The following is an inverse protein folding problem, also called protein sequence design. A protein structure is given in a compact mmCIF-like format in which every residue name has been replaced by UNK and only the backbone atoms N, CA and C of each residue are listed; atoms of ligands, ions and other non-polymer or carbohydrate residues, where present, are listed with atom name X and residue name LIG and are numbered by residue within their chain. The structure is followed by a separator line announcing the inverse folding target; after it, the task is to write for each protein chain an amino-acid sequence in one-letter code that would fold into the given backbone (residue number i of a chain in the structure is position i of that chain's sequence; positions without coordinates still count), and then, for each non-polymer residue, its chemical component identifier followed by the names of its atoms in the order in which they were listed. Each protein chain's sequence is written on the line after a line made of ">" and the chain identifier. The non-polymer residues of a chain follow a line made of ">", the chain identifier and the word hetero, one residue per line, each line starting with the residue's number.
data_IF_127001724551
#
_entry.id   IF_127001724551
#
_cell.length_a   1.000
_cell.length_b   1.000
_cell.length_c   1.000
_cell.angle_alpha   90.00
_cell.angle_beta   90.00
_cell.angle_gamma   90.00
#
_symmetry.space_group_name_H-M   'P 1'
#
loop_
_entity.id
_entity.type
_entity.pdbx_description
1 polymer ?
#
# COMPACT_ATOMS: atom_id res chain seq x y z
N UNK A 1 11.75 -5.30 -8.19
CA UNK A 1 11.80 -4.56 -9.14
C UNK A 1 11.88 -3.10 -8.78
N UNK A 2 11.80 -1.87 -9.49
CA UNK A 2 11.64 -0.56 -8.95
C UNK A 2 9.79 0.06 -8.67
N UNK A 3 9.91 0.61 -7.95
CA UNK A 3 8.51 0.82 -7.13
C UNK A 3 8.00 1.89 -8.63
N UNK A 4 6.67 1.51 -9.34
CA UNK A 4 6.06 2.43 -10.17
C UNK A 4 5.40 3.96 -9.45
N UNK A 5 5.94 5.00 -9.60
CA UNK A 5 5.58 6.76 -9.13
C UNK A 5 4.05 6.91 -10.03
N UNK A 6 3.08 6.90 -9.17
CA UNK A 6 1.37 7.28 -9.37
C UNK A 6 0.53 5.64 -9.65
N UNK A 7 1.03 4.51 -9.13
CA UNK A 7 0.70 3.24 -8.79
C UNK A 7 -0.40 3.17 -8.04
N UNK A 8 0.05 3.55 -6.46
CA UNK A 8 -0.73 3.81 -5.65
C UNK A 8 -1.03 2.63 -5.10
N UNK A 9 -0.79 1.30 -5.27
CA UNK A 9 -1.48 -0.52 -5.07
C UNK A 9 -1.73 -0.46 -3.50
N UNK A 10 -0.07 -0.38 -3.46
CA UNK A 10 0.28 -0.56 -1.77
C UNK A 10 -0.53 0.76 -0.65
N UNK A 11 -0.47 1.58 -1.37
CA UNK A 11 -1.39 2.80 -0.50
C UNK A 11 -3.20 2.60 -0.33
N UNK A 12 -3.72 1.55 -1.10
CA UNK A 12 -5.39 1.12 -1.83
C UNK A 12 -5.74 0.15 -1.15
N UNK A 13 -5.08 -0.96 -1.44
CA UNK A 13 -5.00 -2.36 -1.54
C UNK A 13 -4.88 -3.21 -0.22
N UNK A 14 -3.60 -2.80 0.10
CA UNK A 14 -3.28 -4.01 1.68
C UNK A 14 -4.20 -3.38 2.86
N UNK A 15 -4.39 -3.92 4.14
CA UNK A 15 -4.48 -3.23 5.19
C UNK A 15 -3.26 -3.45 5.56
N UNK A 16 -3.52 -2.40 6.70
CA UNK A 16 -2.20 -1.78 7.56
C UNK A 16 -3.16 -1.25 9.14
N UNK A 17 -2.37 -2.48 10.09
CA UNK A 17 -2.78 -2.29 11.46
C UNK A 17 -2.20 -1.41 12.20
N UNK A 18 -0.75 -0.71 11.69
CA UNK A 18 -0.25 -0.02 12.39
C UNK A 18 -0.53 1.44 12.00
N UNK A 19 0.49 2.72 12.61
CA UNK A 19 -0.06 3.95 12.67
C UNK A 19 0.07 4.11 11.37
N UNK A 20 -0.21 5.22 10.94
CA UNK A 20 -0.08 6.16 9.71
C UNK A 20 -0.50 8.00 10.02
N UNK A 21 0.57 8.39 9.42
CA UNK A 21 0.14 10.48 10.19
C UNK A 21 -1.12 10.44 9.03
N UNK A 22 -2.45 10.88 9.98
CA UNK A 22 -3.97 11.27 9.50
C UNK A 22 -4.78 10.12 9.66
N UNK A 23 -4.12 8.74 9.98
CA UNK A 23 -5.06 7.51 10.42
C UNK A 23 -4.16 6.73 11.77
N UNK A 24 -4.26 7.22 12.61
CA UNK A 24 -4.28 6.51 13.43
C UNK A 24 -3.67 5.00 14.41
N UNK A 25 -5.01 4.47 13.94
CA UNK A 25 -5.49 3.51 13.98
C UNK A 25 -4.85 2.27 12.22
N UNK A 26 -4.16 2.66 11.53
CA UNK A 26 -3.44 2.15 10.40
C UNK A 26 -5.11 2.63 9.40
N UNK A 27 -5.64 1.49 8.33
CA UNK A 27 -6.01 2.03 7.20
C UNK A 27 -6.65 0.31 6.51
N UNK A 28 -7.92 0.26 7.01
CA UNK A 28 -8.45 -1.14 6.11
C UNK A 28 -8.16 -1.76 4.85
N UNK A 29 -8.05 -2.52 4.59
CA UNK A 29 -7.78 -3.56 3.09
C UNK A 29 -9.16 -2.31 2.11
N UNK A 30 -8.40 -2.42 1.02
CA UNK A 30 -9.30 -1.58 0.02
C UNK A 30 -9.42 0.02 0.43
N UNK A 31 -9.11 0.19 1.59
CA UNK A 31 -9.34 1.87 1.60
C UNK A 31 -8.18 3.14 0.87
N UNK A 32 -8.71 3.96 0.29
CA UNK A 32 -7.58 4.77 0.15
C UNK A 32 -6.97 5.46 1.15
N UNK A 33 -5.49 5.50 1.29
CA UNK A 33 -4.54 6.02 2.11
C UNK A 33 -4.68 7.98 2.32
N UNK A 34 -4.97 8.24 3.51
CA UNK A 34 -5.05 9.82 3.07
C UNK A 34 -3.52 10.51 2.80
N UNK A 35 -2.59 9.83 2.99
CA UNK A 35 -1.52 9.96 2.38
C UNK A 35 -0.65 10.22 0.74
N UNK A 36 -2.25 9.84 0.20
CA UNK A 36 -2.45 9.12 -1.31
C UNK A 36 -2.82 10.48 -1.71
N UNK A 37 -1.81 11.50 -2.92
CA UNK A 37 -2.71 11.99 -3.97
C UNK A 37 -3.17 12.23 -5.04
N UNK A 38 -3.94 12.85 -5.73
CA UNK A 38 -4.92 12.57 -6.87
C UNK A 38 -3.98 12.36 -8.06
N UNK A 39 -2.83 11.85 -7.87
CA UNK A 39 -1.80 11.59 -8.90
C UNK A 39 -1.65 10.50 -8.71
N UNK A 40 -2.16 9.65 -7.16
CA UNK A 40 -1.51 8.58 -7.14
C UNK A 40 0.24 8.35 -6.26
N UNK A 41 0.29 9.14 -5.68
CA UNK A 41 1.59 9.28 -5.57
C UNK A 41 1.74 9.84 -4.15
N UNK A 42 2.60 8.95 -3.22
CA UNK A 42 2.28 8.87 -1.69
C UNK A 42 3.24 10.07 -1.51
N UNK A 43 2.44 11.21 -0.52
CA UNK A 43 2.56 12.37 -0.28
C UNK A 43 4.24 12.79 0.90
N UNK A 44 4.15 11.77 1.24
CA UNK A 44 5.43 11.34 2.11
C UNK A 44 6.02 10.40 2.11
N UNK A 45 6.29 9.87 0.88
CA UNK A 45 7.72 8.90 -0.01
C UNK A 45 8.51 9.19 0.84
N UNK A 46 9.49 8.50 1.12
CA UNK A 46 11.47 8.90 1.49
C UNK A 46 10.92 10.20 2.59
N UNK A 47 9.55 10.23 3.67
CA UNK A 47 9.86 11.46 4.41
C UNK A 47 10.15 10.57 5.82
N UNK A 48 10.56 10.86 6.75
CA UNK A 48 11.08 10.31 8.40
C UNK A 48 9.45 9.98 8.60
N UNK A 49 8.12 10.68 8.80
CA UNK A 49 7.34 10.34 8.95
C UNK A 49 6.43 9.55 7.96
N UNK A 50 7.30 8.56 6.99
CA UNK A 50 6.61 7.44 6.53
C UNK A 50 6.36 6.18 7.73
N UNK A 51 5.44 5.79 7.10
CA UNK A 51 5.30 4.27 8.76
C UNK A 51 6.30 3.55 8.14
N UNK A 52 6.84 2.54 9.31
CA UNK A 52 8.12 1.80 9.36
C UNK A 52 7.60 0.63 8.02
N UNK A 53 6.49 0.19 8.60
CA UNK A 53 6.14 -0.91 7.29
C UNK A 53 5.81 0.04 5.74
N UNK A 54 5.47 0.58 6.12
CA UNK A 54 5.70 1.81 4.27
C UNK A 54 6.80 1.25 3.39
N UNK A 55 7.40 1.70 4.25
CA UNK A 55 9.10 1.94 4.28
C UNK A 55 9.61 0.47 4.19
N UNK A 56 9.70 -0.22 4.92
CA UNK A 56 9.78 -1.70 4.50
C UNK A 56 9.31 -2.43 3.24
N UNK A 57 8.51 -2.55 2.86
CA UNK A 57 7.63 -2.67 1.82
C UNK A 57 8.94 -1.89 0.54
N UNK A 58 9.50 -3.05 -0.08
CA UNK A 58 10.40 -3.47 -1.57
C UNK A 58 9.51 -3.85 -2.71
N UNK A 59 9.27 -3.40 -3.53
CA UNK A 59 8.48 -3.71 -4.72
C UNK A 59 9.37 -4.70 -5.35
N UNK A 60 8.11 -5.97 -5.94
CA UNK A 60 8.27 -7.40 -5.96
C UNK A 60 7.30 -7.55 -6.82
N UNK A 61 8.04 -8.38 -8.31
CA UNK A 61 7.42 -8.46 -9.51
C UNK A 61 5.30 -9.35 -8.79
N UNK A 62 5.94 -10.34 -8.32
CA UNK A 62 4.68 -11.30 -7.41
C UNK A 62 3.91 -10.45 -6.79
N UNK A 63 4.28 -9.27 -6.25
CA UNK A 63 3.42 -8.22 -5.76
C UNK A 63 2.62 -7.60 -6.46
N UNK A 64 3.41 -6.85 -6.92
CA UNK A 64 3.48 -5.67 -8.40
C UNK A 64 3.11 -5.66 -9.87
N UNK A 65 3.34 -7.44 -10.45
CA UNK A 65 2.77 -7.14 -11.30
C UNK A 65 3.64 -6.66 -12.61
N UNK A 66 2.53 -6.40 -13.79
CA UNK A 66 2.89 -5.19 -14.67
C UNK A 66 2.25 -3.95 -15.06
N UNK A 67 1.44 -3.87 -13.82
CA UNK A 67 -0.07 -2.39 -14.67
C UNK A 67 -0.63 -2.21 -12.67
N UNK A 68 -1.04 -1.07 -12.30
CA UNK A 68 -1.16 -0.64 -11.23
C UNK A 68 -2.45 -1.52 -10.54
N UNK A 69 -3.20 -1.63 -11.77
CA UNK A 69 -4.64 -2.77 -11.83
C UNK A 69 -4.45 -3.54 -11.35
N UNK A 70 -3.13 -4.87 -11.62
CA UNK A 70 -2.71 -5.70 -11.54
C UNK A 70 -2.07 -6.03 -10.26
N UNK A 71 -1.34 -4.60 -9.57
CA UNK A 71 -0.77 -4.69 -8.57
C UNK A 71 -1.76 -4.54 -7.08
N UNK A 72 -2.78 -3.93 -7.60
CA UNK A 72 -4.09 -3.93 -6.75
C UNK A 72 -4.68 -5.62 -6.61
N UNK A 73 -5.03 -6.40 -7.46
CA UNK A 73 -5.28 -7.44 -7.62
C UNK A 73 -4.65 -8.69 -6.83
N UNK A 74 -3.28 -8.23 -7.32
CA UNK A 74 -2.28 -9.41 -6.38
C UNK A 74 -2.59 -9.24 -4.88
N UNK A 75 -2.31 -8.02 -4.55
CA UNK A 75 -2.44 -7.18 -3.28
C UNK A 75 -3.38 -7.68 -2.55
N UNK A 76 -4.37 -7.51 -3.04
CA UNK A 76 -5.90 -7.78 -2.59
C UNK A 76 -6.18 -9.56 -2.13
N UNK A 77 -5.38 -10.29 -3.38
CA UNK A 77 -5.59 -11.47 -3.50
C UNK A 77 -4.56 -11.86 -2.23
N UNK A 78 -3.78 -11.53 -1.75
CA UNK A 78 -2.68 -12.16 -0.92
C UNK A 78 -3.20 -11.56 0.69
N UNK A 79 -3.80 -10.29 0.79
CA UNK A 79 -4.52 -9.38 1.65
C UNK A 79 -5.47 -11.19 2.07
N UNK A 80 -5.94 -11.38 1.29
CA UNK A 80 -7.65 -12.37 1.17
C UNK A 80 -6.62 -13.70 1.53
N UNK A 81 -5.73 -14.09 0.94
CA UNK A 81 -5.06 -15.45 1.50
C UNK A 81 -3.91 -15.33 2.76
N UNK A 82 -3.80 -14.55 3.33
CA UNK A 82 -2.96 -14.27 4.52
C UNK A 82 -3.85 -13.88 5.89
N UNK A 83 -5.05 -13.43 5.58
CA UNK A 83 -5.95 -13.07 6.58
C UNK A 83 -6.17 -14.45 7.28
N UNK A 84 -6.52 -14.81 8.43
CA UNK A 84 -6.88 -15.66 9.57
C UNK A 84 -8.72 -15.42 8.36
N UNK A 85 -9.15 -16.22 7.99
CA UNK A 85 -10.67 -16.41 8.28
C UNK A 85 -11.15 -16.48 9.40
N UNK A 86 -11.57 -15.11 10.22
CA UNK A 86 -12.41 -14.83 11.88
C UNK A 86 -13.64 -15.44 11.58
#
# INVERSE_FOLDING_TARGET
>A
MQCRPGCGACCISPSITSFIPGMPNGKPAGQRCVNLDQSNRCTIFGHPDRPEVCSAFSADFDVCGNSSEEAIRLLAWLEGATTAAV
#
